data_IF_836881352638
#
_entry.id   IF_836881352638
#
_cell.length_a   1.000
_cell.length_b   1.000
_cell.length_c   1.000
_cell.angle_alpha   90.00
_cell.angle_beta   90.00
_cell.angle_gamma   90.00
#
_symmetry.space_group_name_H-M   'P 1'
#
loop_
_entity.id
_entity.type
_entity.pdbx_description
1 polymer ?
#
# COMPACT_ATOMS: atom_id res chain seq x y z
N UNK A 1 1.88 11.30 -18.94
CA UNK A 1 2.15 10.73 -17.26
C UNK A 1 1.81 9.29 -17.44
N UNK A 2 2.95 8.64 -17.39
CA UNK A 2 2.90 7.36 -17.21
C UNK A 2 3.63 6.95 -15.99
N UNK A 3 2.45 5.85 -14.72
CA UNK A 3 2.57 5.78 -13.51
C UNK A 3 3.14 4.36 -13.72
N UNK A 4 4.47 4.03 -13.12
CA UNK A 4 4.76 2.80 -12.94
C UNK A 4 4.67 1.82 -11.82
N UNK A 5 3.91 0.33 -11.66
CA UNK A 5 3.34 -0.14 -10.19
C UNK A 5 4.59 -1.28 -10.01
N UNK A 6 4.81 -1.05 -8.56
CA UNK A 6 6.18 -1.63 -7.94
C UNK A 6 5.86 -2.65 -6.80
N UNK A 7 6.11 -4.06 -6.47
CA UNK A 7 6.06 -4.45 -5.53
C UNK A 7 7.39 -3.88 -4.88
N UNK A 8 7.34 -2.80 -3.71
CA UNK A 8 8.63 -3.04 -2.45
C UNK A 8 9.07 -3.43 -1.47
N UNK A 9 9.87 -3.89 -0.89
CA UNK A 9 10.29 -4.98 -0.08
C UNK A 9 9.63 -4.43 1.47
N UNK A 10 10.38 -2.93 2.10
CA UNK A 10 10.11 -2.65 3.11
C UNK A 10 9.30 -1.06 2.80
N UNK A 11 7.94 -0.51 3.71
CA UNK A 11 8.02 1.15 3.76
C UNK A 11 9.31 1.79 3.68
N UNK A 12 9.99 2.36 2.97
CA UNK A 12 10.86 3.40 2.74
C UNK A 12 10.62 4.68 3.37
N UNK A 13 11.20 5.60 3.30
CA UNK A 13 11.05 7.00 3.55
C UNK A 13 10.08 7.67 2.63
N UNK A 14 9.82 7.20 1.99
CA UNK A 14 8.78 7.50 0.54
C UNK A 14 7.20 7.28 1.18
N UNK A 15 7.16 5.83 0.62
CA UNK A 15 5.95 5.03 1.67
C UNK A 15 5.74 5.63 2.85
N UNK A 16 6.56 5.65 3.90
CA UNK A 16 5.86 6.44 5.31
C UNK A 16 5.36 7.84 5.14
N UNK A 17 6.12 8.52 4.35
CA UNK A 17 5.92 10.02 3.87
C UNK A 17 4.28 9.97 3.35
N UNK A 18 4.14 9.25 2.24
CA UNK A 18 2.77 9.47 1.20
C UNK A 18 2.09 8.78 2.52
N UNK A 19 2.55 7.67 3.50
CA UNK A 19 1.18 7.15 4.44
C UNK A 19 0.85 8.61 5.29
N UNK A 20 1.57 8.73 6.01
CA UNK A 20 1.63 10.28 6.84
C UNK A 20 0.71 11.30 6.20
N UNK A 21 1.03 11.99 5.13
CA UNK A 21 0.31 13.33 4.81
C UNK A 21 -0.64 12.86 4.23
N UNK A 22 -1.25 11.85 3.41
CA UNK A 22 -2.76 11.01 3.13
C UNK A 22 -3.68 10.58 4.39
N UNK A 23 -3.60 10.08 5.00
CA UNK A 23 -3.87 9.32 6.08
C UNK A 23 -3.78 9.38 7.71
N UNK A 24 -2.64 10.20 7.87
CA UNK A 24 -2.28 10.63 9.15
C UNK A 24 -1.83 12.16 9.49
N UNK A 25 -2.33 13.49 8.31
CA UNK A 25 -1.99 14.22 8.36
C UNK A 25 -2.60 15.11 9.91
N UNK A 26 -2.06 15.65 10.81
CA UNK A 26 -2.42 16.64 12.10
C UNK A 26 -2.03 15.64 13.37
N UNK A 27 -1.55 13.91 12.99
CA UNK A 27 -1.23 13.06 14.03
C UNK A 27 0.18 12.99 14.26
N UNK A 28 0.94 12.48 15.37
CA UNK A 28 2.17 12.10 15.41
C UNK A 28 2.63 11.41 14.37
N UNK A 29 3.78 11.78 13.76
CA UNK A 29 4.41 10.86 12.65
C UNK A 29 4.71 9.90 12.69
N UNK A 30 4.91 9.04 14.01
CA UNK A 30 4.89 7.71 13.88
C UNK A 30 3.63 6.61 13.69
N UNK A 31 2.55 7.44 13.82
CA UNK A 31 1.48 6.74 13.75
C UNK A 31 1.32 6.60 11.63
N UNK A 32 2.56 6.96 11.37
CA UNK A 32 2.20 6.11 9.59
C UNK A 32 3.20 4.89 9.71
N UNK A 33 3.67 4.45 10.82
CA UNK A 33 4.64 3.05 10.71
C UNK A 33 2.92 2.16 11.24
N UNK A 34 2.97 0.86 10.88
CA UNK A 34 1.95 -0.27 11.66
C UNK A 34 3.06 -1.33 12.31
N UNK A 35 3.10 -1.05 13.61
CA UNK A 35 3.96 -2.45 14.34
C UNK A 35 3.55 -3.41 13.74
N UNK A 36 4.35 -4.48 13.81
CA UNK A 36 4.26 -5.78 13.90
C UNK A 36 3.62 -6.20 12.62
N UNK A 37 3.28 -5.18 11.57
CA UNK A 37 2.72 -5.31 10.44
C UNK A 37 3.94 -5.20 9.30
N UNK A 38 4.58 -4.02 9.46
CA UNK A 38 5.84 -3.12 8.71
C UNK A 38 6.13 -4.07 8.80
N UNK A 39 7.11 -4.99 9.91
CA UNK A 39 8.24 -5.59 9.34
C UNK A 39 8.09 -7.73 9.40
N UNK A 40 6.54 -7.89 9.61
CA UNK A 40 6.13 -9.08 8.88
C UNK A 40 6.57 -9.62 7.37
N UNK A 41 7.75 -10.14 7.79
CA UNK A 41 8.24 -11.46 6.02
C UNK A 41 7.01 -11.45 5.37
N UNK A 42 6.07 -11.68 5.39
CA UNK A 42 4.39 -12.02 4.94
C UNK A 42 3.36 -10.31 4.22
N UNK A 43 4.08 -10.02 5.16
CA UNK A 43 3.39 -8.41 4.13
C UNK A 43 4.10 -8.32 3.17
N UNK A 44 3.31 -7.85 2.14
CA UNK A 44 3.54 -7.06 0.43
C UNK A 44 3.13 -5.71 0.46
N UNK A 45 4.57 -5.38 0.03
CA UNK A 45 3.98 -3.36 -0.25
C UNK A 45 4.38 -3.06 -1.90
N UNK A 46 3.26 -2.32 -1.74
CA UNK A 46 2.74 -1.70 -3.89
C UNK A 46 3.25 -0.37 -3.59
N UNK A 47 3.56 0.14 -4.54
CA UNK A 47 3.90 1.74 -5.14
C UNK A 47 3.72 1.62 -5.64
N UNK A 48 3.25 3.13 -6.46
CA UNK A 48 3.07 3.28 -7.72
C UNK A 48 3.72 5.34 -7.96
N UNK A 49 4.21 4.76 -9.12
CA UNK A 49 5.87 6.14 -9.18
C UNK A 49 5.24 6.85 -10.66
N UNK A 50 5.68 7.92 -10.56
CA UNK A 50 5.67 8.72 -11.82
C UNK A 50 7.19 8.91 -11.55
N UNK A 51 7.94 8.71 -12.53
CA UNK A 51 9.13 8.40 -12.26
C UNK A 51 9.65 7.75 -11.48
N UNK A 52 10.76 8.83 -10.59
CA UNK A 52 11.08 8.71 -8.78
C UNK A 52 10.09 8.91 -7.75
N UNK A 53 9.07 9.29 -8.22
CA UNK A 53 8.47 9.89 -6.91
C UNK A 53 7.30 8.75 -6.89
N UNK A 54 6.89 8.28 -5.46
CA UNK A 54 5.78 7.52 -5.26
C UNK A 54 4.85 8.30 -5.45
N UNK A 55 3.79 8.45 -5.44
CA UNK A 55 2.73 9.00 -5.77
C UNK A 55 0.96 8.13 -5.36
N UNK A 56 1.58 6.44 -4.85
CA UNK A 56 0.43 5.79 -4.38
C UNK A 56 1.39 5.02 -3.46
N UNK A 57 0.43 4.20 -2.95
CA UNK A 57 1.12 2.98 -2.27
C UNK A 57 -0.23 2.07 -1.62
N UNK A 58 0.18 0.92 -1.15
CA UNK A 58 -0.63 0.44 -0.59
C UNK A 58 -0.31 -0.90 0.23
N UNK A 59 -0.29 -1.53 1.69
CA UNK A 59 0.26 -2.71 1.96
C UNK A 59 -0.43 -3.65 2.13
N UNK A 60 -0.24 -4.84 1.95
CA UNK A 60 -1.58 -6.59 1.85
C UNK A 60 -0.85 -6.94 2.99
N UNK A 61 -1.51 -7.27 3.86
CA UNK A 61 -1.34 -8.23 5.25
C UNK A 61 -2.22 -9.41 5.37
N UNK A 62 -1.40 -10.00 5.94
CA UNK A 62 -2.61 -11.55 6.35
C UNK A 62 -3.47 -11.38 7.68
N UNK A 63 -4.67 -11.45 7.43
CA UNK A 63 -5.96 -11.78 8.77
C UNK A 63 -5.00 -12.06 9.60
N UNK A 64 -5.52 -11.22 10.73
CA UNK A 64 -4.39 -11.76 12.50
C UNK A 64 -5.15 -12.96 12.84
N UNK A 65 -6.39 -12.90 12.78
CA UNK A 65 -7.33 -13.54 12.89
C UNK A 65 -7.43 -15.28 11.99
N UNK A 66 -7.87 -14.74 10.91
CA UNK A 66 -8.07 -15.67 9.23
C UNK A 66 -6.31 -15.63 8.41
N UNK A 67 -5.53 -16.58 8.64
CA UNK A 67 -4.38 -16.22 7.69
C UNK A 67 -4.46 -16.64 6.17
N UNK A 68 -5.70 -17.64 5.88
CA UNK A 68 -6.22 -17.59 4.56
C UNK A 68 -6.93 -16.37 3.72
N UNK A 69 -7.13 -15.23 4.94
CA UNK A 69 -7.40 -13.78 4.17
C UNK A 69 -6.56 -12.64 3.91
N UNK A 70 -6.42 -12.17 3.21
CA UNK A 70 -5.61 -10.99 2.90
C UNK A 70 -6.56 -9.44 3.61
N UNK A 71 -5.61 -8.31 3.88
CA UNK A 71 -6.30 -7.10 4.30
C UNK A 71 -5.74 -6.41 3.55
N UNK A 72 -5.72 -5.66 2.99
CA UNK A 72 -5.70 -4.04 2.33
C UNK A 72 -5.37 -2.94 3.67
N UNK A 73 -4.12 -2.61 3.82
CA UNK A 73 -4.24 -1.14 4.68
C UNK A 73 -3.58 -0.63 4.01
N UNK A 74 -3.41 0.82 4.85
CA UNK A 74 -2.44 1.89 4.38
C UNK A 74 -2.88 2.64 2.72
N UNK A 75 -3.60 2.24 2.05
CA UNK A 75 -3.75 2.97 0.94
C UNK A 75 -4.00 4.37 0.40
N UNK A 76 -2.72 5.00 -0.03
CA UNK A 76 -2.77 6.10 -0.24
C UNK A 76 -2.41 6.79 -1.50
N UNK A 77 -3.10 7.54 -1.89
CA UNK A 77 -2.76 8.23 -3.60
C UNK A 77 -3.11 9.76 -3.02
N UNK A 78 -1.27 10.30 -3.50
CA UNK A 78 -0.97 11.61 -3.23
C UNK A 78 -2.28 12.98 -4.05
N UNK A 79 -2.94 13.61 -3.30
CA UNK A 79 -3.74 14.56 -3.75
C UNK A 79 -3.40 15.06 -5.14
N UNK A 80 -2.43 14.99 -5.59
CA UNK A 80 -2.08 16.13 -7.06
C UNK A 80 -2.46 14.63 -8.09
N UNK A 81 -1.86 13.38 -7.65
CA UNK A 81 -2.51 12.46 -8.61
C UNK A 81 -3.59 11.86 -8.38
N UNK A 82 -4.82 12.71 -7.68
CA UNK A 82 -6.25 11.55 -7.21
C UNK A 82 -7.11 11.64 -8.82
N UNK A 83 -7.82 10.81 -8.77
CA UNK A 83 -8.92 11.03 -10.10
C UNK A 83 -8.14 10.62 -11.33
N UNK A 84 -7.27 9.89 -11.29
CA UNK A 84 -6.46 9.73 -12.74
C UNK A 84 -6.32 7.89 -12.57
N UNK A 85 -7.04 6.74 -11.66
CA UNK A 85 -7.18 5.21 -11.40
C UNK A 85 -5.89 4.60 -11.31
N UNK A 86 -5.34 5.70 -10.13
CA UNK A 86 -3.93 5.15 -9.34
C UNK A 86 -4.66 3.82 -8.22
N UNK A 87 -5.79 4.38 -7.72
CA UNK A 87 -5.99 3.58 -6.64
C UNK A 87 -6.80 2.36 -7.13
N UNK A 88 -7.69 2.12 -7.93
CA UNK A 88 -8.03 1.59 -8.36
C UNK A 88 -7.10 0.17 -9.43
N UNK A 89 -6.21 1.14 -9.90
CA UNK A 89 -4.85 -0.08 -10.59
C UNK A 89 -3.93 -0.66 -9.28
N UNK A 90 -3.92 0.21 -8.25
CA UNK A 90 -3.50 -0.53 -6.93
C UNK A 90 -4.29 -1.78 -6.46
N UNK A 91 -5.59 -1.53 -6.38
CA UNK A 91 -6.56 -2.54 -5.83
C UNK A 91 -6.68 -3.68 -7.08
N UNK A 92 -6.66 -3.31 -8.66
CA UNK A 92 -7.18 -4.50 -9.44
C UNK A 92 -5.52 -5.55 -8.89
N UNK A 93 -4.17 -5.30 -8.91
CA UNK A 93 -2.64 -5.50 -8.70
C UNK A 93 -3.00 -6.55 -7.66
N UNK A 94 -3.81 -6.04 -6.29
CA UNK A 94 -3.61 -6.45 -5.51
C UNK A 94 -4.65 -7.64 -5.00
N UNK A 95 -5.89 -7.62 -5.86
CA UNK A 95 -7.00 -8.78 -6.67
C UNK A 95 -6.23 -9.74 -7.01
N UNK A 96 -5.31 -9.60 -8.36
CA UNK A 96 -4.81 -10.29 -8.85
C UNK A 96 -3.73 -11.07 -8.02
N UNK A 97 -3.37 -10.90 -7.19
CA UNK A 97 -2.17 -11.37 -6.47
C UNK A 97 -2.77 -12.24 -5.50
N UNK A 98 -3.97 -11.89 -4.56
CA UNK A 98 -4.62 -12.94 -3.61
C UNK A 98 -5.71 -13.84 -4.73
N UNK A 99 -6.00 -13.62 -5.80
CA UNK A 99 -6.31 -14.56 -6.83
C UNK A 99 -5.23 -15.92 -7.18
N UNK A 100 -4.22 -15.00 -7.57
CA UNK A 100 -3.04 -16.24 -7.47
C UNK A 100 -2.74 -17.28 -6.19
N UNK A 101 -3.15 -16.65 -5.03
CA UNK A 101 -2.88 -17.50 -3.71
C UNK A 101 -4.05 -18.09 -3.42
N UNK A 102 -5.03 -18.20 -4.17
CA UNK A 102 -6.69 -19.05 -4.00
C UNK A 102 -6.95 -18.50 -2.48
N UNK A 103 -7.04 -17.01 -2.62
CA UNK A 103 -7.59 -16.42 -1.09
C UNK A 103 -8.60 -15.32 -1.33
N UNK A 104 -9.09 -14.98 -0.42
CA UNK A 104 -9.89 -14.03 -0.45
C UNK A 104 -8.96 -12.70 -0.18
N UNK A 105 -9.98 -10.70 -0.55
CA UNK A 105 -8.84 -9.75 0.20
C UNK A 105 -10.00 -8.90 0.68
N UNK A 106 -9.48 -8.20 1.84
CA UNK A 106 -10.48 -7.30 2.40
C UNK A 106 -9.98 -5.93 2.51
#
# INVERSE_FOLDING_TARGET
>A
MSVEYKWVGKPDADHLDLRFRVLREGMPRETARYPGIDEDVRTKFIGAFDGRKMVGCATLQYDPKDEADLRIRGMAVDSSYRNRGIGSSIVGMLQNYAAKLNTGIW
#
